data_IF_420870166973
#
_entry.id   IF_420870166973
#
_cell.length_a   1.000
_cell.length_b   1.000
_cell.length_c   1.000
_cell.angle_alpha   90.00
_cell.angle_beta   90.00
_cell.angle_gamma   90.00
#
_symmetry.space_group_name_H-M   'P 1'
#
loop_
_entity.id
_entity.type
_entity.pdbx_description
1 polymer ?
#
# COMPACT_ATOMS: atom_id res chain seq x y z
N UNK A 1 7.64 -16.59 3.48
CA UNK A 1 7.99 -14.76 3.62
C UNK A 1 8.85 -14.96 2.67
N UNK A 2 8.96 -13.76 2.01
CA UNK A 2 10.00 -12.50 1.42
C UNK A 2 10.61 -12.05 1.82
N UNK A 3 11.91 -11.83 1.72
CA UNK A 3 12.97 -11.34 1.94
C UNK A 3 13.60 -10.63 0.89
N UNK A 4 13.60 -10.01 0.49
CA UNK A 4 14.85 -8.58 -0.38
C UNK A 4 15.62 -7.87 0.68
N UNK A 5 17.04 -7.90 0.23
CA UNK A 5 18.14 -7.63 1.07
C UNK A 5 19.09 -7.15 0.72
N UNK A 6 19.37 -5.66 0.42
CA UNK A 6 20.31 -4.87 0.02
C UNK A 6 20.10 -4.37 -1.53
N UNK A 7 18.73 -4.44 -1.75
CA UNK A 7 18.99 -4.10 -3.19
C UNK A 7 19.86 -3.29 -4.01
N UNK A 8 20.31 -3.29 -4.89
CA UNK A 8 20.92 -1.64 -5.37
C UNK A 8 20.55 -1.85 -6.91
N UNK A 9 20.13 -0.71 -7.85
CA UNK A 9 20.21 -0.68 -9.00
C UNK A 9 19.89 0.63 -9.49
N UNK A 10 21.02 0.44 -10.48
CA UNK A 10 21.55 2.13 -10.97
C UNK A 10 21.04 1.65 -12.92
N UNK A 11 20.53 2.42 -13.43
CA UNK A 11 20.19 2.86 -14.41
C UNK A 11 20.98 3.91 -15.17
N UNK A 12 21.96 4.31 -15.79
CA UNK A 12 22.81 5.01 -16.31
C UNK A 12 23.19 5.88 -15.30
N UNK A 13 22.47 7.54 -15.30
CA UNK A 13 22.69 7.90 -13.62
C UNK A 13 22.36 7.87 -12.36
N UNK A 14 20.77 7.47 -12.78
CA UNK A 14 19.58 7.41 -12.09
C UNK A 14 20.36 6.30 -11.01
N UNK A 15 20.35 6.29 -9.96
CA UNK A 15 20.34 5.23 -9.17
C UNK A 15 18.65 5.06 -8.41
N UNK A 16 18.37 3.75 -8.61
CA UNK A 16 16.68 3.38 -8.65
C UNK A 16 16.60 2.67 -7.50
N UNK A 17 17.39 2.03 -7.00
CA UNK A 17 17.78 0.91 -5.51
C UNK A 17 18.85 1.63 -4.99
N UNK A 18 19.13 1.90 -3.94
CA UNK A 18 20.39 2.36 -3.03
C UNK A 18 20.22 1.63 -1.23
N UNK A 19 20.83 0.26 -1.45
CA UNK A 19 20.22 -0.88 -0.48
C UNK A 19 19.14 -1.14 0.19
N UNK A 20 18.44 -1.42 -0.78
CA UNK A 20 16.75 -1.61 -0.12
C UNK A 20 16.13 -3.07 -0.20
N UNK A 21 15.57 -3.02 0.99
CA UNK A 21 15.81 -4.32 2.00
C UNK A 21 14.09 -4.33 2.82
N UNK A 22 13.51 -5.16 1.90
CA UNK A 22 12.01 -5.57 2.89
C UNK A 22 12.20 -6.75 3.33
N UNK A 23 11.19 -7.02 4.05
CA UNK A 23 10.33 -8.30 4.49
C UNK A 23 8.84 -8.49 4.63
N UNK A 24 8.26 -9.44 3.55
CA UNK A 24 7.01 -9.51 3.50
C UNK A 24 6.86 -10.98 4.22
N UNK A 25 6.14 -10.98 5.36
CA UNK A 25 5.45 -12.11 6.28
C UNK A 25 4.67 -12.67 5.86
N UNK A 26 4.95 -14.59 5.56
CA UNK A 26 3.85 -15.25 5.20
C UNK A 26 2.41 -15.21 5.17
N UNK A 27 1.40 -14.82 3.90
CA UNK A 27 -0.12 -14.75 4.64
C UNK A 27 -0.64 -13.42 4.61
N UNK A 28 0.90 -12.11 4.84
CA UNK A 28 0.39 -10.81 4.69
C UNK A 28 0.00 -10.18 4.16
N UNK A 29 -0.76 -9.66 4.23
CA UNK A 29 -0.78 -8.09 3.21
C UNK A 29 -0.27 -6.88 3.44
N UNK A 30 1.14 -6.78 2.43
CA UNK A 30 1.93 -5.79 2.54
C UNK A 30 1.51 -4.30 1.80
N UNK A 31 2.16 -3.51 2.48
CA UNK A 31 1.86 -1.95 1.60
C UNK A 31 3.11 -1.51 1.39
N UNK A 32 3.70 -1.74 0.07
CA UNK A 32 5.03 -0.94 -0.38
C UNK A 32 4.69 0.21 -0.64
N UNK A 33 5.19 1.40 -0.13
CA UNK A 33 4.60 2.83 -0.17
C UNK A 33 5.77 4.06 -0.87
N UNK A 34 5.45 5.04 -1.23
CA UNK A 34 6.44 5.65 -1.86
C UNK A 34 5.96 6.38 -2.61
N UNK A 35 6.68 7.53 -3.12
CA UNK A 35 6.42 8.81 -4.35
C UNK A 35 6.82 7.90 -5.33
N UNK A 36 5.83 8.57 -6.60
CA UNK A 36 6.59 8.40 -7.85
C UNK A 36 7.98 8.72 -7.94
N UNK A 37 8.85 7.31 -8.55
CA UNK A 37 10.12 7.40 -8.61
C UNK A 37 10.98 6.60 -7.45
N UNK A 38 10.19 6.69 -6.55
CA UNK A 38 10.76 5.79 -5.07
C UNK A 38 11.91 4.34 -5.34
N UNK A 39 11.20 3.66 -6.78
CA UNK A 39 11.88 2.57 -6.90
C UNK A 39 10.65 1.51 -6.73
N UNK A 40 9.69 1.90 -6.37
CA UNK A 40 8.33 0.02 -6.01
C UNK A 40 8.62 -0.38 -6.52
N UNK A 41 8.13 -0.14 -8.68
CA UNK A 41 8.19 -0.61 -9.42
C UNK A 41 9.43 -1.83 -9.99
N UNK A 42 10.53 -1.37 -9.79
CA UNK A 42 11.65 -1.47 -9.72
C UNK A 42 12.44 -2.34 -8.74
N UNK A 43 11.63 -2.66 -7.31
CA UNK A 43 12.04 -3.66 -6.37
C UNK A 43 11.29 -4.78 -6.76
N UNK A 44 9.66 -4.51 -7.02
CA UNK A 44 8.76 -5.68 -8.34
C UNK A 44 9.09 -6.26 -8.99
N UNK A 45 9.60 -5.81 -9.70
CA UNK A 45 10.51 -6.00 -11.18
C UNK A 45 11.48 -7.55 -11.21
N UNK A 46 12.32 -6.95 -10.18
CA UNK A 46 13.59 -7.88 -9.39
C UNK A 46 12.91 -9.01 -8.85
N UNK A 47 11.81 -8.96 -8.40
CA UNK A 47 11.16 -10.11 -7.68
C UNK A 47 11.03 -11.32 -8.67
N UNK A 48 10.45 -10.77 -9.79
CA UNK A 48 10.33 -11.52 -10.94
C UNK A 48 11.64 -11.79 -11.60
N UNK A 49 12.53 -11.42 -11.78
CA UNK A 49 13.67 -11.35 -12.83
C UNK A 49 14.05 -10.65 -13.96
N UNK A 50 12.39 -9.68 -14.14
CA UNK A 50 12.78 -8.92 -15.27
C UNK A 50 13.52 -7.96 -15.23
N UNK A 51 14.22 -7.15 -13.79
CA UNK A 51 15.29 -6.91 -13.82
C UNK A 51 15.86 -7.23 -12.73
N UNK A 52 17.71 -7.45 -13.63
CA UNK A 52 18.59 -7.83 -12.87
C UNK A 52 19.13 -6.83 -11.69
N UNK A 53 19.39 -7.20 -10.66
CA UNK A 53 20.09 -6.04 -9.41
C UNK A 53 21.37 -6.29 -9.60
N UNK A 54 22.09 -4.69 -8.97
CA UNK A 54 23.11 -4.88 -9.23
C UNK A 54 24.31 -5.24 -8.26
N UNK A 55 23.62 -5.17 -6.78
CA UNK A 55 23.75 -5.85 -5.54
C UNK A 55 22.42 -6.20 -5.11
N UNK A 56 22.68 -7.37 -3.99
CA UNK A 56 21.62 -7.35 -3.45
C UNK A 56 20.75 -9.01 -3.77
N UNK A 57 20.35 -9.26 -2.52
CA UNK A 57 19.20 -10.62 -3.30
C UNK A 57 18.00 -10.29 -2.78
N UNK A 58 16.90 -11.41 -3.48
CA UNK A 58 16.24 -11.77 -3.18
C UNK A 58 15.71 -13.28 -2.36
N UNK A 59 14.78 -13.32 -1.30
CA UNK A 59 14.53 -15.09 -1.18
C UNK A 59 12.90 -15.27 -1.10
N UNK A 60 13.11 -16.40 -1.04
CA UNK A 60 11.72 -17.00 -0.72
C UNK A 60 11.73 -17.69 0.40
N UNK A 61 10.83 -17.98 1.24
CA UNK A 61 11.05 -19.05 2.38
C UNK A 61 12.65 -19.53 2.69
N UNK A 62 13.38 -18.76 3.16
CA UNK A 62 15.08 -18.84 3.20
C UNK A 62 16.23 -19.10 1.91
N UNK A 63 15.17 -19.38 1.00
CA UNK A 63 15.92 -19.57 -0.47
C UNK A 63 15.89 -18.65 -1.56
N UNK A 64 16.90 -18.80 -2.25
CA UNK A 64 17.27 -17.39 -3.26
C UNK A 64 15.93 -18.01 -4.28
N UNK A 65 15.74 -16.90 -4.95
CA UNK A 65 14.35 -16.62 -5.74
C UNK A 65 15.08 -17.27 -7.35
N UNK A 66 14.63 -18.56 -7.53
CA UNK A 66 14.51 -19.36 -8.78
C UNK A 66 13.47 -19.13 -9.76
N UNK A 67 13.68 -19.37 -11.17
CA UNK A 67 12.57 -19.72 -12.16
C UNK A 67 11.70 -20.54 -11.41
N UNK A 68 11.87 -21.72 -10.87
CA UNK A 68 10.32 -22.19 -10.19
C UNK A 68 9.89 -21.73 -9.00
N UNK A 69 10.60 -21.10 -8.54
CA UNK A 69 9.82 -20.31 -7.24
C UNK A 69 8.87 -19.03 -7.91
N UNK A 70 9.39 -18.48 -9.10
CA UNK A 70 9.09 -17.49 -9.40
C UNK A 70 7.56 -17.95 -11.03
N UNK A 71 7.40 -19.14 -10.97
CA UNK A 71 6.08 -19.64 -11.65
C UNK A 71 5.24 -19.85 -10.68
N UNK A 72 5.25 -20.03 -9.24
CA UNK A 72 4.77 -19.81 -8.06
C UNK A 72 4.00 -18.43 -7.48
N UNK A 73 4.34 -17.28 -8.28
CA UNK A 73 4.40 -15.83 -8.46
C UNK A 73 3.45 -15.54 -8.72
N UNK A 74 2.56 -14.54 -8.78
CA UNK A 74 1.21 -14.01 -9.73
C UNK A 74 1.90 -12.51 -9.22
N UNK A 75 1.88 -11.54 -10.56
CA UNK A 75 2.15 -10.19 -10.97
C UNK A 75 0.98 -9.88 -11.84
N UNK A 76 0.81 -8.43 -10.93
CA UNK A 76 -0.16 -7.08 -11.93
C UNK A 76 0.73 -6.31 -11.59
N UNK A 77 0.89 -5.77 -13.14
CA UNK A 77 2.22 -4.26 -13.11
C UNK A 77 0.65 -3.17 -13.32
N UNK A 78 1.86 -2.00 -13.12
CA UNK A 78 1.10 -1.13 -13.76
C UNK A 78 0.27 -0.61 -14.61
N UNK A 79 1.23 -0.76 -15.61
CA UNK A 79 1.03 -0.92 -17.13
C UNK A 79 0.45 -2.64 -17.28
N UNK A 80 -0.63 -2.17 -18.41
CA UNK A 80 -1.67 -3.07 -18.55
C UNK A 80 -0.71 -4.14 -19.85
N UNK A 81 -0.37 -5.33 -19.53
CA UNK A 81 0.15 -6.11 -19.99
C UNK A 81 -0.60 -7.14 -20.58
N UNK A 82 -2.06 -6.96 -21.15
CA UNK A 82 -2.65 -7.73 -21.64
C UNK A 82 -2.83 -7.66 -23.75
N UNK A 83 -3.40 -8.89 -23.79
CA UNK A 83 -3.43 -8.54 -25.76
C UNK A 83 -4.21 -7.98 -25.77
N UNK A 84 -5.21 -6.71 -26.29
CA UNK A 84 -6.50 -6.25 -26.74
C UNK A 84 -7.46 -7.47 -27.56
N UNK A 85 -6.43 -8.32 -28.01
CA UNK A 85 -7.32 -9.20 -29.39
C UNK A 85 -7.69 -10.30 -28.91
N UNK A 86 -7.30 -10.77 -27.64
CA UNK A 86 -7.70 -11.77 -27.24
C UNK A 86 -9.13 -11.84 -26.34
N UNK A 87 -9.91 -12.53 -26.10
CA UNK A 87 -11.09 -12.73 -25.39
C UNK A 87 -11.14 -12.67 -23.57
N UNK A 88 -11.40 -12.13 -22.63
CA UNK A 88 -11.42 -11.97 -21.24
C UNK A 88 -10.33 -13.94 -20.70
N UNK A 89 -11.92 -14.84 -20.88
CA UNK A 89 -11.63 -15.70 -20.37
C UNK A 89 -10.12 -16.84 -21.25
N UNK A 90 -10.34 -16.64 -22.56
CA UNK A 90 -9.52 -17.17 -23.53
C UNK A 90 -7.78 -16.70 -22.99
N UNK A 91 -7.76 -15.40 -22.57
CA UNK A 91 -6.64 -14.61 -22.20
C UNK A 91 -5.90 -15.06 -20.60
N UNK A 92 -6.94 -15.59 -19.25
CA UNK A 92 -6.80 -15.74 -18.47
C UNK A 92 -6.45 -17.73 -18.39
N UNK A 93 -7.08 -18.12 -19.33
CA UNK A 93 -6.88 -19.10 -19.24
C UNK A 93 -5.25 -19.58 -20.09
N UNK A 94 -5.01 -18.43 -20.91
CA UNK A 94 -3.75 -18.61 -21.38
C UNK A 94 -2.24 -18.56 -20.58
N UNK A 95 -2.46 -17.85 -19.84
CA UNK A 95 -1.37 -17.08 -18.52
C UNK A 95 -1.42 -18.56 -17.76
N UNK A 96 -2.69 -19.05 -17.34
CA UNK A 96 -3.20 -20.67 -16.49
C UNK A 96 -1.84 -21.62 -16.77
N UNK A 97 -2.20 -21.67 -18.24
CA UNK A 97 -1.41 -22.96 -18.90
C UNK A 97 0.32 -22.58 -18.51
N UNK A 98 0.61 -20.96 -18.72
CA UNK A 98 2.07 -20.60 -18.83
C UNK A 98 2.43 -21.14 -17.44
N UNK A 99 1.59 -20.58 -16.28
CA UNK A 99 1.81 -21.39 -15.05
C UNK A 99 2.07 -22.43 -14.49
N UNK A 100 1.72 -23.46 -15.31
CA UNK A 100 1.69 -24.95 -15.68
C UNK A 100 0.60 -25.93 -15.13
N UNK A 101 -0.73 -24.96 -15.65
CA UNK A 101 -1.59 -25.86 -14.97
C UNK A 101 -2.11 -26.40 -16.96
N UNK A 102 -2.90 -27.38 -16.50
CA UNK A 102 -3.74 -28.32 -17.63
C UNK A 102 -4.72 -27.33 -18.40
N UNK A 103 -4.81 -27.50 -19.57
CA UNK A 103 -5.86 -26.93 -20.43
C UNK A 103 -7.46 -26.96 -19.91
N UNK A 104 -7.36 -27.94 -19.21
CA UNK A 104 -8.95 -28.26 -18.59
C UNK A 104 -8.77 -27.02 -17.45
N UNK A 105 -7.80 -27.74 -16.70
CA UNK A 105 -7.54 -27.15 -14.51
C UNK A 105 -7.38 -25.19 -15.28
N UNK A 106 -6.71 -24.92 -16.41
CA UNK A 106 -6.67 -23.50 -16.60
C UNK A 106 -7.97 -22.66 -17.23
N UNK A 107 -8.94 -23.37 -18.02
CA UNK A 107 -10.27 -22.79 -17.82
C UNK A 107 -11.27 -23.09 -17.47
N UNK A 108 -11.43 -24.08 -15.94
CA UNK A 108 -11.92 -23.72 -15.11
C UNK A 108 -11.56 -22.84 -14.30
N UNK A 109 -10.26 -22.68 -13.94
CA UNK A 109 -9.55 -21.64 -12.96
C UNK A 109 -10.03 -20.04 -13.48
N UNK A 110 -9.97 -20.10 -14.94
CA UNK A 110 -10.36 -18.83 -15.86
C UNK A 110 -11.36 -18.77 -15.43
N UNK A 111 -12.54 -19.25 -15.88
CA UNK A 111 -13.97 -18.82 -15.09
C UNK A 111 -14.59 -18.69 -14.09
N UNK A 112 -13.75 -19.59 -13.14
CA UNK A 112 -13.73 -19.38 -11.59
C UNK A 112 -13.37 -17.66 -11.42
N UNK A 113 -12.30 -17.46 -11.50
CA UNK A 113 -11.67 -16.00 -11.59
C UNK A 113 -12.72 -14.90 -12.06
N UNK A 114 -12.83 -14.73 -13.36
CA UNK A 114 -14.17 -14.12 -13.88
C UNK A 114 -15.06 -14.03 -13.39
N UNK A 115 -15.73 -15.17 -12.36
CA UNK A 115 -17.34 -15.05 -12.32
C UNK A 115 -16.73 -14.35 -10.61
N UNK A 116 -15.67 -14.68 -9.68
CA UNK A 116 -15.43 -13.73 -8.38
C UNK A 116 -15.31 -12.38 -8.59
N UNK A 117 -14.45 -11.88 -9.30
CA UNK A 117 -14.37 -10.86 -10.13
C UNK A 117 -15.36 -9.97 -10.37
N UNK A 118 -16.54 -10.63 -10.69
CA UNK A 118 -17.72 -10.06 -11.27
C UNK A 118 -17.48 -9.54 -13.09
N UNK A 119 -16.60 -10.60 -13.74
CA UNK A 119 -16.72 -10.66 -14.88
C UNK A 119 -17.58 -11.50 -15.85
N UNK A 120 -18.70 -12.22 -15.14
CA UNK A 120 -19.85 -13.33 -15.17
C UNK A 120 -20.48 -12.38 -16.94
N UNK A 121 -20.56 -13.52 -17.93
CA UNK A 121 -21.69 -12.90 -19.27
C UNK A 121 -20.54 -11.97 -19.92
N UNK A 122 -19.18 -11.78 -19.47
CA UNK A 122 -18.06 -11.08 -20.60
C UNK A 122 -16.80 -12.46 -20.68
N UNK A 123 -17.22 -13.65 -20.71
CA UNK A 123 -15.74 -14.29 -21.00
C UNK A 123 -15.62 -14.26 -22.60
N UNK A 124 -16.13 -14.16 -23.51
CA UNK A 124 -16.26 -14.32 -24.55
C UNK A 124 -16.13 -12.50 -25.55
N UNK A 125 -16.11 -11.26 -23.99
CA UNK A 125 -15.57 -10.24 -25.01
C UNK A 125 -13.99 -9.90 -25.02
N UNK A 126 -13.70 -9.42 -26.29
CA UNK A 126 -12.16 -8.95 -26.37
C UNK A 126 -12.01 -8.56 -25.24
N UNK A 127 -10.45 -8.35 -24.76
CA UNK A 127 -9.94 -7.37 -24.07
C UNK A 127 -10.50 -5.62 -24.41
N UNK A 128 -10.03 -5.22 -25.32
CA UNK A 128 -9.86 -4.03 -25.95
C UNK A 128 -11.33 -3.31 -26.05
N UNK A 129 -12.43 -4.04 -25.63
CA UNK A 129 -14.18 -3.91 -25.74
C UNK A 129 -14.49 -3.67 -24.04
N UNK A 130 -13.62 -4.01 -23.19
CA UNK A 130 -14.12 -3.91 -21.66
C UNK A 130 -13.46 -2.69 -21.27
N UNK A 131 -14.17 -2.04 -20.21
CA UNK A 131 -14.21 -0.93 -19.31
C UNK A 131 -12.82 -1.25 -19.18
N UNK A 132 -12.00 0.28 -18.42
CA UNK A 132 -10.81 0.39 -17.40
C UNK A 132 -10.96 -0.95 -16.87
N UNK A 133 -12.08 -0.14 -15.84
CA UNK A 133 -11.96 -1.30 -14.26
C UNK A 133 -11.97 -3.10 -14.67
N UNK A 134 -12.85 -3.01 -16.01
CA UNK A 134 -12.93 -4.70 -16.09
C UNK A 134 -11.51 -5.39 -16.48
N UNK A 135 -10.83 -4.33 -17.25
CA UNK A 135 -9.45 -4.94 -17.88
C UNK A 135 -8.15 -4.99 -16.69
N UNK A 136 -8.97 -3.99 -15.69
CA UNK A 136 -7.95 -4.39 -14.73
C UNK A 136 -8.14 -5.31 -13.98
N UNK A 137 -9.89 -6.07 -13.75
CA UNK A 137 -10.18 -7.14 -13.32
C UNK A 137 -9.93 -8.33 -14.28
N UNK A 138 -9.73 -8.48 -15.00
CA UNK A 138 -8.87 -9.40 -15.81
C UNK A 138 -7.51 -9.77 -16.03
N UNK A 139 -6.91 -8.50 -15.44
CA UNK A 139 -4.99 -8.21 -15.16
C UNK A 139 -4.89 -9.46 -13.72
N UNK A 140 -6.03 -8.77 -12.95
CA UNK A 140 -5.78 -9.74 -11.72
C UNK A 140 -6.07 -11.03 -11.36
N UNK A 141 -6.94 -11.31 -12.90
CA UNK A 141 -7.74 -13.40 -12.96
C UNK A 141 -6.41 -13.50 -13.27
N UNK A 142 -5.32 -12.71 -14.19
CA UNK A 142 -4.64 -13.25 -14.83
C UNK A 142 -2.99 -13.76 -13.91
N UNK A 143 -3.23 -12.75 -13.20
CA UNK A 143 -2.12 -13.07 -12.01
C UNK A 143 -2.19 -13.40 -10.88
N UNK A 144 -3.42 -14.43 -10.95
CA UNK A 144 -4.30 -15.47 -9.76
C UNK A 144 -4.69 -16.74 -10.04
N UNK A 145 -4.56 -16.47 -11.52
CA UNK A 145 -5.40 -18.16 -11.93
C UNK A 145 -4.26 -19.37 -11.94
N UNK A 146 -3.40 -19.43 -11.55
CA UNK A 146 -2.81 -20.43 -11.07
C UNK A 146 -2.54 -20.58 -9.57
N UNK A 147 -3.09 -20.03 -8.91
CA UNK A 147 -2.72 -19.95 -7.44
C UNK A 147 -1.51 -19.69 -7.22
N UNK A 148 -1.02 -19.06 -6.58
CA UNK A 148 0.01 -18.17 -5.98
C UNK A 148 0.35 -18.31 -4.78
N UNK A 149 1.63 -18.52 -4.10
CA UNK A 149 2.04 -18.78 -3.14
C UNK A 149 2.21 -16.80 -2.66
N UNK A 150 2.80 -16.13 -3.89
CA UNK A 150 2.82 -14.58 -3.40
C UNK A 150 2.61 -14.27 -4.44
N UNK A 151 1.67 -13.04 -4.49
CA UNK A 151 0.95 -12.25 -4.86
C UNK A 151 1.62 -11.12 -5.07
N UNK A 152 1.95 -10.13 -6.44
CA UNK A 152 2.58 -8.82 -6.19
C UNK A 152 2.23 -7.71 -7.03
N UNK A 153 1.41 -6.61 -6.65
CA UNK A 153 0.36 -5.87 -7.43
C UNK A 153 0.90 -4.60 -7.47
N UNK A 154 1.19 -3.98 -8.90
CA UNK A 154 1.64 -2.62 -8.62
C UNK A 154 0.74 -2.04 -9.28
N UNK A 155 0.26 -0.84 -7.84
CA UNK A 155 -0.51 -0.10 -8.09
C UNK A 155 -2.14 -0.49 -8.39
N UNK A 156 -2.67 -1.32 -7.77
CA UNK A 156 -3.65 -2.06 -7.82
C UNK A 156 -5.04 -1.48 -7.52
N UNK A 157 -5.08 -0.36 -7.18
CA UNK A 157 -6.06 0.47 -6.64
C UNK A 157 -6.16 1.66 -7.21
N UNK A 158 -5.37 1.68 -8.28
CA UNK A 158 -5.63 3.12 -9.04
C UNK A 158 -6.52 3.43 -9.77
N UNK A 159 -7.32 4.01 -9.69
CA UNK A 159 -8.42 4.53 -10.79
C UNK A 159 -9.97 3.50 -10.69
N UNK A 160 -9.66 3.32 -9.00
CA UNK A 160 -11.59 2.12 -8.79
C UNK A 160 -11.90 3.49 -7.89
N UNK A 161 -13.10 3.44 -8.44
CA UNK A 161 -14.03 4.12 -7.20
C UNK A 161 -14.01 2.72 -6.05
N UNK A 162 -14.76 3.67 -4.74
CA UNK A 162 -14.74 3.21 -3.61
C UNK A 162 -15.51 1.89 -3.34
N UNK A 163 -16.58 1.70 -4.15
CA UNK A 163 -16.73 0.32 -4.17
C UNK A 163 -16.00 -0.91 -4.42
N UNK A 164 -15.46 -0.42 -5.21
CA UNK A 164 -14.48 -1.33 -6.58
C UNK A 164 -12.91 -1.20 -5.27
N UNK A 165 -12.55 -0.82 -4.35
CA UNK A 165 -11.60 -0.81 -3.70
C UNK A 165 -12.09 -1.47 -2.24
N UNK A 166 -13.31 -1.46 -1.93
CA UNK A 166 -13.57 -2.53 -0.98
C UNK A 166 -13.74 -3.46 -1.44
N UNK A 167 -14.36 -3.93 -2.53
CA UNK A 167 -14.30 -5.29 -2.82
C UNK A 167 -12.97 -5.93 -3.06
N UNK A 168 -11.91 -5.29 -3.11
CA UNK A 168 -10.65 -5.46 -3.98
C UNK A 168 -10.13 -6.09 -2.54
N UNK A 169 -9.64 -5.20 -1.92
CA UNK A 169 -9.70 -5.46 -0.50
C UNK A 169 -10.03 -6.20 0.61
N UNK A 170 -11.22 -6.83 0.40
CA UNK A 170 -11.96 -7.34 0.60
C UNK A 170 -11.23 -9.28 0.32
N UNK A 171 -10.95 -8.97 -1.03
CA UNK A 171 -10.79 -10.46 -2.03
C UNK A 171 -8.94 -10.75 -1.41
N UNK A 172 -8.28 -9.63 -1.49
CA UNK A 172 -7.14 -9.58 -0.86
C UNK A 172 -6.26 -9.95 0.54
N UNK A 173 -7.43 -9.97 1.69
CA UNK A 173 -7.69 -10.27 2.79
C UNK A 173 -7.90 -11.64 2.83
N UNK A 174 -9.16 -12.28 2.40
CA UNK A 174 -9.31 -13.36 1.79
C UNK A 174 -8.26 -14.27 1.42
N UNK A 175 -7.43 -14.11 0.67
CA UNK A 175 -6.47 -14.69 -0.35
C UNK A 175 -4.90 -14.45 0.70
N UNK A 176 -4.94 -13.90 1.99
CA UNK A 176 -4.27 -13.61 2.99
C UNK A 176 -4.74 -15.06 3.86
N UNK A 177 -5.76 -14.74 4.29
CA UNK A 177 -6.51 -15.64 5.30
C UNK A 177 -6.01 -17.10 4.42
N UNK A 178 -5.93 -17.22 3.58
CA UNK A 178 -5.85 -18.79 2.58
C UNK A 178 -4.54 -18.79 2.91
N UNK A 179 -3.82 -17.87 3.07
CA UNK A 179 -2.09 -18.52 2.56
C UNK A 179 -1.14 -17.55 2.40
N UNK A 180 -2.26 -17.04 1.06
CA UNK A 180 -1.15 -16.30 0.29
C UNK A 180 -0.45 -15.28 0.58
N UNK A 181 0.57 -14.94 0.03
CA UNK A 181 1.20 -13.61 0.36
C UNK A 181 1.30 -12.12 -0.26
N UNK A 182 1.01 -11.18 0.22
CA UNK A 182 0.54 -10.37 -0.65
C UNK A 182 1.61 -9.00 -0.53
N UNK A 183 2.13 -8.31 -1.78
CA UNK A 183 2.76 -7.32 -1.32
C UNK A 183 1.85 -6.18 -2.85
N UNK A 184 1.88 -4.85 -2.24
CA UNK A 184 0.72 -4.24 -3.33
C UNK A 184 2.11 -2.71 -3.47
N UNK A 185 1.96 -2.30 -4.30
CA UNK A 185 2.68 -0.71 -4.15
C UNK A 185 1.27 -0.02 -4.28
N UNK A 186 1.73 1.17 -3.62
CA UNK A 186 0.56 2.59 -3.32
C UNK A 186 1.48 3.55 -3.41
N UNK A 187 0.87 4.90 -3.43
CA UNK A 187 1.11 6.40 -3.36
C UNK A 187 0.29 7.08 -2.22
N UNK A 188 -1.41 6.06 -2.20
CA UNK A 188 -2.28 6.20 -1.76
C UNK A 188 -2.22 6.17 0.29
N UNK A 189 -1.59 6.97 0.81
CA UNK A 189 -1.34 6.43 2.29
C UNK A 189 -2.62 5.75 2.89
N UNK A 190 -3.65 7.16 2.97
CA UNK A 190 -5.04 6.29 4.08
C UNK A 190 -5.49 5.20 3.32
N UNK A 191 -5.67 5.08 1.91
CA UNK A 191 -5.87 3.73 1.82
C UNK A 191 -5.19 2.72 2.36
N UNK A 192 -3.71 2.63 2.23
CA UNK A 192 -3.22 1.59 2.75
C UNK A 192 -3.08 1.51 4.52
N UNK A 193 -3.45 2.68 5.02
CA UNK A 193 -3.48 2.67 6.79
C UNK A 193 -4.88 1.72 6.78
N UNK A 194 -5.77 1.78 6.31
CA UNK A 194 -7.09 0.84 5.98
C UNK A 194 -6.86 -0.68 6.13
N UNK A 195 -5.95 -0.45 4.74
CA UNK A 195 -6.14 -1.80 4.37
C UNK A 195 -4.89 -3.04 5.34
N UNK A 196 -3.77 -2.16 5.44
CA UNK A 196 -2.29 -2.91 5.97
C UNK A 196 -2.74 -3.27 7.48
N UNK A 197 -1.90 -4.19 7.84
CA UNK A 197 -1.48 -4.31 8.79
C UNK A 197 0.11 -3.87 9.11
N UNK A 198 1.20 -4.60 8.13
CA UNK A 198 2.37 -4.10 7.76
C UNK A 198 2.26 -3.38 6.72
N UNK A 199 3.54 -2.43 6.54
CA UNK A 199 3.97 -1.45 5.59
C UNK A 199 5.83 -1.32 5.32
N UNK A 200 6.01 -1.12 3.97
CA UNK A 200 7.28 -0.24 3.85
C UNK A 200 7.17 0.71 3.38
N UNK A 201 8.09 1.71 3.49
CA UNK A 201 8.32 3.11 2.90
C UNK A 201 9.33 3.28 2.39
N UNK A 202 9.33 3.32 1.48
CA UNK A 202 10.34 3.69 -0.16
C UNK A 202 10.24 5.27 -0.42
N UNK A 203 11.66 5.88 -0.05
CA UNK A 203 11.92 6.63 -0.92
C UNK A 203 13.41 6.49 -1.24
N UNK A 204 13.57 7.55 -2.64
CA UNK A 204 14.89 7.36 -3.22
C UNK A 204 15.35 6.40 -3.37
N UNK A 205 15.24 4.86 -3.40
CA UNK A 205 15.57 3.44 -3.47
C UNK A 205 15.72 2.99 -1.74
N UNK A 206 15.68 3.85 -1.23
CA UNK A 206 15.74 2.94 0.10
C UNK A 206 14.53 3.18 1.29
N UNK A 207 14.72 2.15 1.92
CA UNK A 207 13.75 2.18 2.58
C UNK A 207 14.03 2.59 3.68
N UNK A 208 13.35 3.88 3.72
CA UNK A 208 12.93 4.64 5.21
C UNK A 208 12.60 4.06 6.52
N UNK A 209 11.27 3.55 6.38
CA UNK A 209 10.37 2.85 7.77
C UNK A 209 9.56 1.76 7.20
N UNK A 210 10.05 0.75 8.16
CA UNK A 210 9.36 -0.65 7.73
C UNK A 210 8.91 -1.17 9.37
N UNK A 211 7.70 -1.94 8.65
CA UNK A 211 6.99 -2.76 10.36
C UNK A 211 5.65 -2.78 10.18
N UNK A 212 4.64 -2.98 11.34
CA UNK A 212 3.49 -2.99 11.34
C UNK A 212 2.96 -2.12 12.06
N UNK A 213 1.93 -1.43 11.49
CA UNK A 213 1.51 -0.25 11.29
C UNK A 213 1.19 0.19 12.99
N UNK A 214 0.68 -0.55 13.91
CA UNK A 214 0.34 -0.28 14.72
C UNK A 214 1.64 -0.22 15.88
N UNK A 215 2.76 -0.85 15.51
CA UNK A 215 3.79 -0.19 15.91
C UNK A 215 4.71 1.26 16.04
N UNK A 216 4.69 1.08 14.58
CA UNK A 216 5.04 2.45 13.94
C UNK A 216 4.09 3.52 14.82
N UNK A 217 2.90 4.01 14.50
CA UNK A 217 1.74 4.34 15.26
C UNK A 217 2.56 4.62 16.73
N UNK A 218 2.49 3.46 17.85
CA UNK A 218 2.75 3.54 18.78
C UNK A 218 4.69 3.90 19.47
N UNK A 219 5.49 3.83 18.77
CA UNK A 219 6.55 4.51 18.28
C UNK A 219 6.96 5.83 18.35
N UNK A 220 5.79 6.61 17.32
CA UNK A 220 5.92 8.18 16.80
C UNK A 220 6.24 8.89 17.80
N UNK A 221 6.66 9.85 17.56
CA UNK A 221 7.10 10.60 18.71
C UNK A 221 6.07 11.67 19.26
N UNK A 222 5.47 12.36 18.26
CA UNK A 222 4.83 12.90 18.15
C UNK A 222 3.20 12.21 18.10
N UNK A 223 1.84 12.63 18.44
CA UNK A 223 0.78 12.59 18.66
C UNK A 223 -0.09 13.70 17.73
N UNK A 224 -1.30 13.44 17.01
CA UNK A 224 -2.76 14.27 16.68
C UNK A 224 -3.23 14.90 17.49
N UNK A 225 -3.45 15.98 17.91
CA UNK A 225 -4.72 16.27 18.74
C UNK A 225 -5.64 17.17 18.10
N UNK A 226 -6.88 17.19 18.13
CA UNK A 226 -7.89 17.87 17.40
C UNK A 226 -8.62 18.42 18.47
N UNK A 227 -8.92 19.89 18.64
CA UNK A 227 -9.60 20.76 19.74
C UNK A 227 -10.39 21.00 18.83
N UNK A 228 -12.18 21.10 19.53
CA UNK A 228 -13.32 22.23 18.75
C UNK A 228 -13.55 22.98 20.12
N UNK A 229 -14.18 23.61 19.53
CA UNK A 229 -15.06 25.02 20.26
C UNK A 229 -16.55 24.80 20.34
N UNK A 230 -17.27 25.37 20.97
CA UNK A 230 -18.75 25.23 21.22
C UNK A 230 -19.06 26.17 20.59
N UNK A 231 -17.88 27.69 20.15
CA UNK A 231 -18.41 28.83 19.57
C UNK A 231 -17.18 29.22 18.83
N UNK A 232 -16.91 29.89 17.73
CA UNK A 232 -16.11 30.55 17.42
C UNK A 232 -15.26 31.67 18.18
N UNK A 233 -14.25 31.35 18.33
CA UNK A 233 -13.47 32.73 18.92
C UNK A 233 -12.21 33.45 18.40
N UNK A 234 -12.54 33.32 16.91
CA UNK A 234 -11.63 34.52 16.48
C UNK A 234 -10.73 33.66 15.68
N UNK A 235 -10.03 33.94 14.33
CA UNK A 235 -8.93 33.83 13.66
C UNK A 235 -7.78 33.08 14.44
N UNK A 236 -7.07 32.42 14.77
CA UNK A 236 -5.25 32.17 15.26
C UNK A 236 -6.09 32.09 16.69
N UNK A 237 -6.73 31.52 17.53
CA UNK A 237 -7.27 31.87 18.77
C UNK A 237 -6.06 31.15 19.53
N UNK A 238 -5.43 30.19 18.88
CA UNK A 238 -4.24 29.56 19.70
C UNK A 238 -3.23 29.69 19.18
N UNK A 239 -2.82 30.60 18.90
CA UNK A 239 -1.38 31.52 18.68
C UNK A 239 -0.63 31.24 19.75
N UNK A 240 -0.93 31.55 20.82
CA UNK A 240 -0.18 31.39 22.40
C UNK A 240 0.11 29.89 22.41
N UNK A 241 -0.54 29.25 22.32
CA UNK A 241 -0.50 27.50 22.61
C UNK A 241 0.99 27.09 22.36
N UNK A 242 1.90 27.78 21.20
CA UNK A 242 2.92 27.11 20.77
C UNK A 242 4.28 27.80 21.59
N UNK A 243 3.94 28.96 22.23
CA UNK A 243 4.98 29.66 23.08
C UNK A 243 4.45 29.26 24.81
N UNK A 244 3.35 29.00 25.13
CA UNK A 244 3.01 28.34 26.31
C UNK A 244 2.69 26.59 26.83
N UNK A 245 3.25 26.30 25.69
CA UNK A 245 3.04 24.82 25.67
C UNK A 245 3.93 23.96 24.74
N UNK A 246 5.71 23.87 25.50
CA UNK A 246 6.54 23.54 24.76
C UNK A 246 6.04 22.03 24.46
N UNK A 247 6.31 21.85 22.78
CA UNK A 247 6.44 20.13 22.33
C UNK A 247 4.99 20.24 21.81
N UNK A 248 4.10 21.79 21.39
CA UNK A 248 3.01 21.44 20.80
C UNK A 248 3.27 23.05 19.73
N UNK A 249 2.99 22.20 18.31
CA UNK A 249 2.59 22.13 17.26
C UNK A 249 1.63 23.04 16.39
N UNK A 250 1.10 23.46 16.08
CA UNK A 250 -0.09 24.18 15.06
C UNK A 250 0.29 23.58 13.49
N UNK A 251 -0.92 22.53 13.16
CA UNK A 251 -1.03 22.00 11.93
C UNK A 251 -1.65 22.62 11.00
N UNK A 252 -2.76 23.75 11.50
CA UNK A 252 -3.79 24.13 11.05
C UNK A 252 -5.12 23.98 11.81
N UNK A 253 -5.76 25.40 11.77
CA UNK A 253 -7.40 25.37 12.16
C UNK A 253 -8.13 26.47 11.41
N UNK A 254 -9.23 26.81 12.35
CA UNK A 254 -10.18 27.69 11.92
C UNK A 254 -10.90 28.47 13.18
N UNK A 255 -11.74 29.27 13.08
CA UNK A 255 -11.78 29.89 14.25
C UNK A 255 -12.78 28.83 15.26
N UNK A 256 -13.38 28.09 15.00
CA UNK A 256 -13.78 27.03 16.24
C UNK A 256 -12.63 25.89 16.48
N UNK A 257 -12.02 25.06 15.33
CA UNK A 257 -11.07 23.87 15.41
C UNK A 257 -9.57 24.36 15.20
N UNK A 258 -8.54 23.91 16.11
CA UNK A 258 -7.66 23.48 15.88
C UNK A 258 -6.68 22.11 15.96
N UNK A 259 -6.16 22.27 14.62
CA UNK A 259 -4.97 20.60 14.43
C UNK A 259 -3.76 20.90 14.91
N UNK A 260 -3.41 20.12 15.89
CA UNK A 260 -2.03 20.07 16.95
C UNK A 260 -1.23 18.92 16.20
N UNK A 261 0.21 19.32 16.39
CA UNK A 261 1.09 17.98 16.84
C UNK A 261 1.75 18.31 17.91
N UNK A 262 1.78 17.43 18.80
CA UNK A 262 1.83 17.29 20.01
C UNK A 262 3.44 16.24 20.58
N UNK A 263 4.07 16.42 21.12
CA UNK A 263 5.47 15.70 21.37
C UNK A 263 4.45 14.60 22.65
N UNK A 264 5.03 13.45 22.77
CA UNK A 264 4.87 12.46 23.41
C UNK A 264 4.65 12.63 25.02
N UNK A 265 5.37 13.61 25.26
CA UNK A 265 5.73 14.46 26.61
C UNK A 265 4.62 15.73 27.14
N UNK A 266 4.13 15.73 25.91
CA UNK A 266 3.16 16.98 26.18
C UNK A 266 2.06 17.06 27.44
N UNK A 267 2.16 17.28 28.44
CA UNK A 267 0.80 17.16 29.47
C UNK A 267 -0.64 17.81 28.29
N UNK A 268 -1.56 17.08 28.28
CA UNK A 268 -2.84 17.22 27.35
C UNK A 268 -3.69 18.20 28.29
N UNK A 269 -3.53 17.82 29.82
CA UNK A 269 -4.45 18.08 30.55
C UNK A 269 -4.27 20.35 30.55
N UNK A 270 -3.01 20.52 30.29
CA UNK A 270 -2.57 21.75 30.50
C UNK A 270 -3.20 22.38 28.95
N UNK A 271 -3.36 21.41 28.00
CA UNK A 271 -4.10 21.99 26.33
C UNK A 271 -5.04 22.18 26.53
N UNK A 272 -5.96 21.12 27.55
CA UNK A 272 -7.48 21.27 27.55
C UNK A 272 -7.74 22.26 28.38
N UNK A 273 -7.12 22.14 29.51
CA UNK A 273 -7.54 23.89 30.44
C UNK A 273 -7.15 25.11 29.61
N UNK A 274 -6.25 25.29 28.68
CA UNK A 274 -6.26 26.29 27.98
C UNK A 274 -6.64 26.82 26.72
N UNK A 275 -7.27 24.80 26.24
CA UNK A 275 -8.34 25.31 25.31
C UNK A 275 -9.56 25.82 26.17
N UNK A 276 -10.11 25.69 26.94
CA UNK A 276 -11.11 25.69 28.27
C UNK A 276 -11.34 27.28 28.65
N UNK A 277 -10.08 27.71 28.92
CA UNK A 277 -10.46 29.19 29.37
C UNK A 277 -10.66 30.01 27.87
N UNK A 278 -10.51 29.50 26.73
CA UNK A 278 -10.85 30.17 25.57
C UNK A 278 -12.48 29.82 25.08
N UNK A 279 -12.70 28.94 25.45
CA UNK A 279 -13.97 28.69 25.39
C UNK A 279 -14.80 27.04 26.03
N UNK A 280 -16.19 27.05 25.80
CA UNK A 280 -16.37 25.58 25.89
C UNK A 280 -15.91 24.65 25.01
N UNK A 281 -15.38 23.25 24.96
CA UNK A 281 -14.94 22.41 24.51
C UNK A 281 -15.65 21.21 24.14
N UNK A 282 -16.04 21.18 23.03
CA UNK A 282 -17.29 20.32 22.54
C UNK A 282 -16.38 18.79 22.25
N UNK A 283 -15.07 19.07 21.37
CA UNK A 283 -14.48 17.77 21.21
C UNK A 283 -12.60 18.26 21.02
N UNK A 284 -12.35 16.86 21.77
CA UNK A 284 -10.67 16.84 22.57
C UNK A 284 -9.85 15.33 21.96
N UNK A 285 -10.02 15.41 20.81
CA UNK A 285 -9.38 14.13 20.10
C UNK A 285 -8.06 14.16 20.11
N UNK A 286 -7.73 12.72 20.84
CA UNK A 286 -6.28 12.51 20.72
C UNK A 286 -5.85 11.21 20.73
N UNK A 287 -5.18 11.44 19.00
CA UNK A 287 -5.11 10.31 18.21
C UNK A 287 -4.04 10.09 17.59
N UNK A 288 -3.46 8.64 17.65
CA UNK A 288 -2.07 8.41 17.27
C UNK A 288 -1.81 9.01 15.59
N UNK A 289 -0.77 9.51 15.23
CA UNK A 289 -0.03 10.15 13.92
C UNK A 289 -1.10 9.18 12.96
N UNK A 290 -1.74 9.80 11.80
CA UNK A 290 -1.84 8.87 10.19
C UNK A 290 -0.23 8.35 9.82
N UNK A 291 -0.89 7.50 8.87
CA UNK A 291 0.48 7.18 8.17
C UNK A 291 1.20 8.01 7.41
N UNK A 292 0.39 9.46 6.87
CA UNK A 292 1.15 10.17 6.38
C UNK A 292 1.88 11.06 7.52
N UNK A 293 1.63 10.92 8.10
CA UNK A 293 2.15 12.14 9.15
C UNK A 293 3.40 11.19 9.43
N UNK A 294 3.70 10.00 9.77
CA UNK A 294 4.88 9.04 9.81
C UNK A 294 5.39 9.22 8.09
N UNK A 295 4.73 9.10 7.58
CA UNK A 295 5.47 9.04 6.38
C UNK A 295 6.44 10.17 6.37
N UNK A 296 5.78 11.63 6.17
CA UNK A 296 6.48 13.27 6.32
C UNK A 296 7.56 13.11 7.16
N UNK A 297 7.42 12.63 8.47
CA UNK A 297 8.69 12.37 8.95
C UNK A 297 9.60 11.41 9.02
N UNK A 298 9.55 10.21 8.37
CA UNK A 298 10.60 9.67 7.89
C UNK A 298 11.29 10.01 6.48
N UNK A 299 10.88 11.06 5.32
CA UNK A 299 11.46 11.67 4.66
C UNK A 299 12.21 12.92 4.87
N UNK A 300 11.96 13.29 6.07
CA UNK A 300 12.40 14.74 6.45
C UNK A 300 13.76 14.22 7.42
N UNK A 301 13.87 13.59 7.90
CA UNK A 301 15.15 12.73 8.86
C UNK A 301 16.18 12.19 7.94
#
# INVERSE_FOLDING_TARGET
MLEVVGLVKRYGDVLALDGCSVNVPSGHLVGLLGPNGAGKTTVMRTLFGLVVPDAGTVRWSGRSVDVRSRQRFGYMPEERGLYPAMRGAEQIAYFGRLGGLSAGDAAAAARRWMQRLGLAGREDSRVDRLSHGNQQRVQLAVALVHDPDLLVLDEPFAGLDPIAVDVLAALLHELCEAGTTVLFSSHQLDLVQDLCEDVAILDHGRVVLAGRLSELRAGALRRRLEVTLGRDAGERWWERWSEALPGVLVAGGDGRSVRLTVDRSVDLEKVLIEARSTAEVVRFDFDPPSLSEIFREAVRS
#
